data_IF_822552427355
#
_entry.id   IF_822552427355
#
_cell.length_a   1.000
_cell.length_b   1.000
_cell.length_c   1.000
_cell.angle_alpha   90.00
_cell.angle_beta   90.00
_cell.angle_gamma   90.00
#
_symmetry.space_group_name_H-M   'P 1'
#
loop_
_entity.id
_entity.type
_entity.pdbx_description
1 polymer ?
#
# COMPACT_ATOMS: atom_id res chain seq x y z
N UNK A 1 -26.39 -2.04 47.21
CA UNK A 1 -26.54 -1.61 45.85
C UNK A 1 -25.25 -0.96 45.10
N UNK A 2 -24.98 -2.22 44.37
CA UNK A 2 -24.11 -1.58 43.80
C UNK A 2 -24.10 -1.29 41.77
N UNK A 3 -23.49 0.32 42.15
CA UNK A 3 -23.97 0.65 40.70
C UNK A 3 -23.14 0.05 39.83
N UNK A 4 -23.96 -0.72 38.60
CA UNK A 4 -23.52 -1.19 37.58
C UNK A 4 -23.24 0.01 36.94
N UNK A 5 -21.95 0.45 36.72
CA UNK A 5 -20.77 1.34 35.63
C UNK A 5 -21.35 0.50 34.13
N UNK A 6 -22.20 1.61 33.43
CA UNK A 6 -22.13 1.24 31.97
C UNK A 6 -21.13 1.78 31.24
N UNK A 7 -20.17 0.79 30.68
CA UNK A 7 -19.03 0.90 29.81
C UNK A 7 -19.74 0.57 28.30
N UNK A 8 -20.42 2.34 28.30
CA UNK A 8 -20.55 2.01 27.07
C UNK A 8 -18.92 3.16 26.17
N UNK A 9 -17.92 1.98 26.37
CA UNK A 9 -17.13 2.49 25.37
C UNK A 9 -17.17 2.71 24.48
N UNK A 10 -16.73 3.99 23.63
CA UNK A 10 -17.20 4.78 22.41
C UNK A 10 -16.74 3.72 21.52
N UNK A 11 -17.42 3.24 20.35
CA UNK A 11 -17.09 2.37 19.07
C UNK A 11 -16.02 3.19 19.14
N UNK A 12 -14.52 3.29 18.59
CA UNK A 12 -13.83 4.22 18.19
C UNK A 12 -13.99 3.63 16.68
N UNK A 13 -14.67 4.91 15.65
CA UNK A 13 -14.41 4.70 14.34
C UNK A 13 -13.52 4.78 13.88
N UNK A 14 -12.79 3.97 13.10
CA UNK A 14 -11.55 4.13 12.05
C UNK A 14 -11.67 4.63 11.41
N UNK A 15 -11.42 6.36 11.99
CA UNK A 15 -11.43 7.50 10.76
C UNK A 15 -10.29 7.54 10.53
N UNK A 16 -10.45 7.21 8.62
CA UNK A 16 -8.66 7.73 8.20
C UNK A 16 -7.64 8.57 8.35
N UNK A 17 -6.70 8.37 8.49
CA UNK A 17 -5.87 9.53 8.90
C UNK A 17 -6.40 11.18 7.91
N UNK A 18 -6.19 10.95 6.90
CA UNK A 18 -6.82 11.54 5.81
C UNK A 18 -8.30 12.50 5.96
N UNK A 19 -9.12 12.11 6.84
CA UNK A 19 -10.44 12.24 6.88
C UNK A 19 -10.74 14.02 7.36
N UNK A 20 -9.88 15.19 7.73
CA UNK A 20 -10.13 16.25 7.92
C UNK A 20 -9.60 17.19 6.18
N UNK A 21 -8.84 16.77 5.17
CA UNK A 21 -8.13 17.68 4.27
C UNK A 21 -8.36 16.87 3.08
N UNK A 22 -9.66 16.24 2.73
CA UNK A 22 -9.59 15.58 1.22
C UNK A 22 -9.61 16.73 0.58
N UNK A 23 -8.54 16.76 -0.74
CA UNK A 23 -8.98 17.38 -1.90
C UNK A 23 -9.14 16.13 -2.78
N UNK A 24 -9.75 14.75 -2.57
CA UNK A 24 -9.92 13.75 -3.43
C UNK A 24 -10.67 13.98 -4.89
N UNK A 25 -10.51 13.49 -5.86
CA UNK A 25 -11.59 13.76 -6.85
C UNK A 25 -11.65 13.63 -7.93
N UNK A 26 -12.07 14.04 -9.11
CA UNK A 26 -11.48 13.98 -10.59
C UNK A 26 -10.94 15.32 -11.04
N UNK A 27 -9.63 15.60 -11.09
CA UNK A 27 -8.62 16.29 -12.17
C UNK A 27 -8.64 16.04 -13.59
N UNK A 28 -8.29 17.64 -13.95
CA UNK A 28 -7.98 17.53 -15.57
C UNK A 28 -9.07 18.55 -16.28
N UNK A 29 -8.40 18.65 -17.70
CA UNK A 29 -9.77 19.13 -18.91
C UNK A 29 -10.63 18.39 -18.50
N UNK A 30 -12.01 18.85 -18.15
CA UNK A 30 -13.42 18.34 -18.00
C UNK A 30 -13.93 18.36 -19.46
N UNK A 31 -13.33 19.14 -20.49
CA UNK A 31 -13.84 18.94 -21.99
C UNK A 31 -13.16 17.54 -22.57
N UNK A 32 -12.20 17.37 -22.40
CA UNK A 32 -11.33 16.09 -23.02
C UNK A 32 -11.65 15.01 -21.46
N UNK A 33 -12.41 14.06 -22.01
CA UNK A 33 -12.24 13.07 -21.34
C UNK A 33 -11.17 11.59 -21.37
N UNK A 34 -10.78 11.80 -22.02
CA UNK A 34 -9.06 10.95 -21.61
C UNK A 34 -8.53 11.91 -21.46
N UNK A 35 -8.66 13.17 -20.64
CA UNK A 35 -7.32 13.11 -19.62
C UNK A 35 -7.62 13.48 -18.40
N UNK A 36 -9.02 12.72 -17.70
CA UNK A 36 -9.01 12.66 -16.62
C UNK A 36 -8.18 11.94 -15.59
N UNK A 37 -7.27 12.69 -14.65
CA UNK A 37 -6.86 12.09 -13.35
C UNK A 37 -7.73 11.95 -12.31
N UNK A 38 -7.96 10.81 -11.73
CA UNK A 38 -8.97 10.67 -10.73
C UNK A 38 -7.68 9.86 -9.27
N UNK A 39 -7.76 10.50 -8.02
CA UNK A 39 -7.48 10.67 -6.98
C UNK A 39 -8.42 10.24 -6.13
N UNK A 40 -8.32 8.97 -5.26
CA UNK A 40 -8.91 8.15 -4.42
C UNK A 40 -8.44 7.92 -3.50
N UNK A 41 -8.65 7.54 -2.13
CA UNK A 41 -8.04 6.85 -0.96
C UNK A 41 -8.83 5.67 -0.98
N UNK A 42 -7.79 4.71 -1.08
CA UNK A 42 -7.99 3.51 -0.52
C UNK A 42 -8.41 2.89 0.62
N UNK A 43 -9.50 2.96 1.27
CA UNK A 43 -10.13 2.81 2.87
C UNK A 43 -9.76 0.85 2.92
N UNK A 44 -9.73 1.19 4.23
CA UNK A 44 -10.36 -0.75 5.17
C UNK A 44 -9.32 -1.63 4.61
N UNK A 45 -7.96 -1.45 4.35
CA UNK A 45 -7.13 -1.99 4.18
C UNK A 45 -6.11 -2.50 5.14
N UNK A 46 -6.16 -4.12 4.94
CA UNK A 46 -4.80 -4.41 6.20
C UNK A 46 -3.52 -4.37 5.79
N UNK A 47 -2.68 -3.54 6.46
CA UNK A 47 -1.02 -3.53 5.73
C UNK A 47 -0.43 -4.30 6.33
N UNK A 48 0.33 -5.36 6.12
CA UNK A 48 1.46 -5.80 7.43
C UNK A 48 2.83 -6.01 6.80
N UNK A 49 3.41 -5.50 7.49
CA UNK A 49 5.46 -5.37 7.34
C UNK A 49 5.56 -6.12 7.52
N UNK A 50 6.65 -7.22 6.86
CA UNK A 50 7.40 -9.12 7.49
C UNK A 50 8.11 -8.26 6.76
N UNK A 51 9.06 -8.39 8.39
CA UNK A 51 10.61 -8.49 8.07
C UNK A 51 11.54 -9.80 8.52
N UNK A 52 12.00 -10.35 7.75
CA UNK A 52 12.94 -11.74 7.69
C UNK A 52 13.74 -11.07 8.57
N UNK A 53 14.45 -11.90 9.96
CA UNK A 53 15.38 -11.81 10.50
C UNK A 53 16.98 -11.98 10.28
N UNK A 54 18.20 -11.25 10.17
CA UNK A 54 19.35 -11.79 9.72
C UNK A 54 20.13 -13.07 9.68
N UNK A 55 19.89 -13.52 11.17
CA UNK A 55 20.21 -14.91 12.01
C UNK A 55 19.05 -16.15 11.28
N UNK A 56 18.24 -16.07 10.55
CA UNK A 56 16.95 -16.91 10.55
C UNK A 56 17.31 -17.51 8.66
N UNK A 57 17.24 -18.81 9.25
CA UNK A 57 17.59 -19.34 7.84
C UNK A 57 16.58 -19.94 7.27
N UNK A 58 15.38 -19.61 7.81
CA UNK A 58 14.18 -19.83 6.65
C UNK A 58 14.63 -19.67 5.36
N UNK A 59 14.33 -20.59 4.56
CA UNK A 59 13.62 -20.03 2.73
C UNK A 59 12.52 -19.64 2.63
N UNK A 60 12.99 -18.18 2.19
CA UNK A 60 11.63 -17.66 1.78
C UNK A 60 11.35 -18.55 0.83
N UNK A 61 11.84 -18.83 -0.35
CA UNK A 61 10.94 -19.65 -1.52
C UNK A 61 9.80 -20.60 -1.27
N UNK A 62 10.07 -21.47 0.25
CA UNK A 62 9.27 -22.07 0.77
C UNK A 62 7.98 -21.13 1.03
N UNK A 63 8.08 -20.59 1.11
CA UNK A 63 7.05 -19.18 1.70
C UNK A 63 5.73 -19.13 1.27
N UNK A 64 4.68 -19.58 1.26
CA UNK A 64 3.18 -19.20 0.58
C UNK A 64 2.35 -18.55 1.71
N UNK A 65 1.52 -17.72 1.22
CA UNK A 65 0.66 -16.64 1.82
C UNK A 65 -0.10 -16.80 0.83
N UNK A 66 -1.55 -17.25 1.44
CA UNK A 66 -2.91 -17.38 0.32
C UNK A 66 -2.03 -17.63 -1.37
N UNK A 67 -1.92 -19.03 -1.00
CA UNK A 67 -1.51 -19.36 -2.57
C UNK A 67 -0.58 -18.38 -2.98
N UNK A 68 -0.11 -17.37 -2.66
CA UNK A 68 1.13 -16.65 -3.41
C UNK A 68 2.60 -16.50 -2.75
N UNK A 69 3.58 -16.81 -3.66
CA UNK A 69 4.70 -16.76 -3.26
C UNK A 69 5.62 -15.39 -2.73
N UNK A 70 6.08 -15.13 -1.67
CA UNK A 70 6.64 -13.93 -1.52
C UNK A 70 8.06 -13.47 -2.92
N UNK A 71 7.63 -12.34 -3.04
CA UNK A 71 8.58 -12.10 -4.15
C UNK A 71 10.08 -11.74 -3.94
N UNK A 72 10.93 -12.27 -4.42
CA UNK A 72 12.36 -12.39 -4.32
C UNK A 72 12.89 -11.11 -4.98
N UNK A 73 12.75 -10.47 -6.48
CA UNK A 73 13.59 -9.72 -6.94
C UNK A 73 12.97 -8.40 -6.86
N UNK A 74 13.69 -7.21 -6.86
CA UNK A 74 13.21 -6.22 -6.81
C UNK A 74 12.30 -5.45 -7.33
N UNK A 75 11.45 -4.53 -7.57
CA UNK A 75 10.91 -3.74 -8.10
C UNK A 75 9.19 -5.06 -8.46
N UNK A 76 9.34 -6.24 -7.74
CA UNK A 76 8.00 -7.08 -8.23
C UNK A 76 6.95 -7.29 -6.77
N UNK A 77 5.82 -7.58 -7.78
CA UNK A 77 4.67 -7.75 -6.81
C UNK A 77 3.85 -9.30 -6.62
N UNK A 78 3.67 -10.15 -5.72
CA UNK A 78 2.85 -11.12 -6.29
C UNK A 78 1.31 -11.05 -5.75
N UNK A 79 0.38 -10.80 -6.39
CA UNK A 79 -0.78 -10.66 -6.29
C UNK A 79 -2.00 -11.62 -6.65
N UNK A 80 -2.94 -11.60 -5.93
CA UNK A 80 -4.33 -11.91 -6.29
C UNK A 80 -5.52 -11.18 -6.32
N UNK A 81 -6.85 -11.38 -6.40
CA UNK A 81 -7.41 -10.45 -5.99
C UNK A 81 -8.10 -9.78 -4.35
N UNK A 82 -7.35 -10.67 -3.71
CA UNK A 82 -7.53 -10.52 -2.33
C UNK A 82 -6.47 -9.70 -1.50
N UNK A 83 -5.12 -9.91 -2.22
CA UNK A 83 -4.38 -10.28 -1.38
C UNK A 83 -2.63 -9.68 -3.06
N UNK A 84 -2.15 -8.42 -2.05
CA UNK A 84 -0.53 -7.60 -2.83
C UNK A 84 0.39 -8.06 -1.85
N UNK A 85 1.14 -8.66 -2.21
CA UNK A 85 2.55 -8.93 -1.59
C UNK A 85 3.41 -8.08 -2.13
N UNK A 86 4.02 -7.08 -1.50
CA UNK A 86 5.55 -5.97 -2.54
C UNK A 86 6.12 -6.31 -2.02
N UNK A 87 7.65 -6.52 -2.74
CA UNK A 87 8.83 -6.41 -2.49
C UNK A 87 9.17 -4.78 -1.73
N UNK A 88 9.75 -4.65 -0.61
CA UNK A 88 9.75 -3.61 -0.27
C UNK A 88 11.32 -3.08 0.13
N UNK A 89 12.18 -4.58 -0.05
CA UNK A 89 13.52 -4.06 0.49
C UNK A 89 14.19 -5.41 0.85
N UNK A 90 15.57 -5.65 0.62
CA UNK A 90 15.96 -6.75 1.14
C UNK A 90 15.68 -7.55 2.45
N UNK A 91 15.26 -8.35 2.22
CA UNK A 91 13.83 -9.20 3.33
C UNK A 91 12.98 -8.99 3.77
N UNK A 92 12.48 -7.94 2.61
CA UNK A 92 11.14 -6.87 3.55
C UNK A 92 10.13 -6.79 2.63
N UNK A 93 8.94 -7.32 3.25
CA UNK A 93 7.56 -7.31 2.39
C UNK A 93 6.80 -6.21 2.96
N UNK A 94 5.78 -5.94 1.86
CA UNK A 94 4.38 -5.32 2.49
C UNK A 94 3.47 -6.49 2.08
N UNK A 95 2.43 -6.79 3.09
CA UNK A 95 1.11 -7.61 2.55
C UNK A 95 0.05 -6.56 2.97
N UNK A 96 -0.71 -6.31 2.25
CA UNK A 96 -1.96 -5.30 1.76
C UNK A 96 -2.86 -6.35 1.03
N UNK A 97 -4.23 -6.42 2.21
CA UNK A 97 -5.67 -6.54 1.76
C UNK A 97 -6.94 -6.19 2.35
N UNK A 98 -7.83 -6.40 1.90
CA UNK A 98 -9.42 -5.83 2.25
C UNK A 98 -9.96 -6.97 3.18
N UNK A 99 -9.42 -8.42 3.00
CA UNK A 99 -9.39 -9.11 3.81
C UNK A 99 -9.07 -9.06 5.58
N UNK A 100 -9.82 -8.60 6.27
CA UNK A 100 -9.50 -8.68 7.73
C UNK A 100 -9.01 -9.60 8.28
N UNK A 101 -10.01 -11.45 7.25
CA UNK A 101 -9.55 -12.62 8.04
C UNK A 101 -8.13 -13.25 8.12
N UNK A 102 -7.68 -12.67 6.91
CA UNK A 102 -6.05 -13.40 6.50
C UNK A 102 -5.19 -12.59 7.78
N UNK A 103 -5.39 -11.67 8.69
CA UNK A 103 -4.86 -11.06 9.61
C UNK A 103 -4.00 -12.50 10.32
N UNK A 104 -5.37 -13.37 10.85
CA UNK A 104 -5.29 -14.57 11.91
C UNK A 104 -3.98 -15.42 11.42
N UNK A 105 -4.04 -15.42 9.80
CA UNK A 105 -3.14 -16.55 9.03
C UNK A 105 -1.69 -16.23 9.66
N UNK A 106 -1.53 -14.42 9.06
CA UNK A 106 -0.06 -13.86 8.80
C UNK A 106 0.86 -14.59 10.43
N UNK A 107 0.81 -14.61 11.38
CA UNK A 107 1.31 -15.05 12.38
C UNK A 107 1.44 -16.31 12.70
N UNK A 108 0.34 -17.57 11.68
CA UNK A 108 0.88 -18.27 11.46
C UNK A 108 1.58 -18.92 10.86
N UNK A 109 2.02 -18.31 9.41
CA UNK A 109 3.02 -18.59 8.15
C UNK A 109 4.45 -17.68 8.64
N UNK A 110 4.08 -16.68 9.60
CA UNK A 110 5.18 -15.62 9.63
C UNK A 110 5.63 -16.02 11.14
N UNK A 111 6.31 -17.01 11.69
CA UNK A 111 6.53 -17.18 12.94
C UNK A 111 7.60 -15.91 13.71
N UNK A 112 7.41 -15.94 15.15
CA UNK A 112 8.42 -14.94 15.49
C UNK A 112 9.43 -14.95 15.40
N UNK A 113 10.05 -16.43 15.57
CA UNK A 113 11.50 -16.41 15.64
C UNK A 113 12.54 -16.55 14.32
N UNK A 114 11.65 -16.27 13.12
CA UNK A 114 11.94 -15.89 11.75
C UNK A 114 11.69 -14.32 11.04
N UNK A 115 10.69 -14.02 11.89
CA UNK A 115 10.46 -12.33 11.20
C UNK A 115 9.80 -11.67 12.57
N UNK A 116 10.12 -10.59 12.01
CA UNK A 116 9.46 -9.02 12.78
C UNK A 116 8.21 -9.05 11.87
N UNK A 117 7.15 -9.05 12.23
CA UNK A 117 5.39 -8.79 11.32
C UNK A 117 4.73 -7.66 12.26
N UNK A 118 4.79 -6.70 11.86
CA UNK A 118 4.24 -5.10 12.07
C UNK A 118 2.59 -4.68 11.49
N UNK A 119 1.68 -4.83 12.16
CA UNK A 119 0.91 -3.94 11.67
C UNK A 119 0.64 -2.62 11.42
N UNK A 120 0.77 -2.06 10.32
CA UNK A 120 0.94 -0.78 9.96
C UNK A 120 -0.72 -0.40 9.10
N UNK A 121 -1.56 -0.85 9.03
CA UNK A 121 -2.90 -0.59 8.69
C UNK A 121 -2.97 0.88 9.31
N UNK A 122 -2.95 1.49 10.14
CA UNK A 122 -3.58 2.38 11.00
C UNK A 122 -2.64 3.88 10.86
N UNK A 123 -1.53 3.40 10.62
CA UNK A 123 -0.51 4.23 9.95
C UNK A 123 0.02 4.80 8.59
N UNK A 124 -0.38 4.14 8.00
CA UNK A 124 -0.25 4.48 6.85
C UNK A 124 -1.79 4.82 5.60
N UNK A 125 -1.60 5.94 5.29
CA UNK A 125 -2.68 6.27 3.97
C UNK A 125 -2.45 5.64 2.44
N UNK A 126 -3.55 5.45 2.03
CA UNK A 126 -3.38 4.46 0.41
C UNK A 126 -3.57 5.67 -0.50
N UNK A 127 -3.50 6.24 -1.18
CA UNK A 127 -3.53 7.13 -2.43
C UNK A 127 -3.84 6.31 -3.74
N UNK A 128 -4.57 5.87 -4.07
CA UNK A 128 -5.15 5.56 -5.63
C UNK A 128 -4.43 7.06 -6.49
N UNK A 129 -4.02 7.00 -7.62
CA UNK A 129 -4.15 7.55 -8.69
C UNK A 129 -4.02 7.08 -10.27
N UNK A 130 -5.15 7.19 -10.79
CA UNK A 130 -5.76 6.44 -11.95
C UNK A 130 -5.63 7.52 -12.46
N UNK A 131 -5.66 7.15 -14.47
CA UNK A 131 -6.02 7.99 -15.54
C UNK A 131 -4.84 8.04 -16.39
N UNK A 132 -5.24 8.64 -17.82
CA UNK A 132 -4.22 8.62 -18.67
C UNK A 132 -2.97 9.44 -18.32
N UNK A 133 -3.09 10.87 -17.53
CA UNK A 133 -2.26 11.72 -16.79
C UNK A 133 -1.82 11.15 -16.09
N UNK A 134 -1.86 9.77 -15.40
CA UNK A 134 -1.06 9.63 -13.81
C UNK A 134 0.10 9.15 -14.25
N UNK A 135 1.29 8.54 -14.72
CA UNK A 135 2.29 8.52 -15.06
C UNK A 135 2.83 9.98 -15.26
N UNK A 136 2.48 10.80 -16.02
CA UNK A 136 2.62 11.92 -16.24
C UNK A 136 2.75 13.21 -14.75
N UNK A 137 2.17 12.68 -14.00
CA UNK A 137 2.06 13.28 -13.00
C UNK A 137 3.13 12.90 -12.00
N UNK A 138 3.18 11.57 -12.05
CA UNK A 138 3.97 10.56 -10.92
C UNK A 138 5.78 11.13 -11.63
N UNK A 139 5.93 11.12 -12.71
CA UNK A 139 7.32 11.97 -13.38
C UNK A 139 7.55 12.99 -12.55
N UNK A 140 6.95 14.07 -12.90
CA UNK A 140 6.97 15.29 -12.28
C UNK A 140 7.63 15.73 -10.77
N UNK A 141 7.33 14.27 -9.47
CA UNK A 141 8.08 14.74 -8.59
C UNK A 141 8.97 13.52 -7.99
N UNK A 142 8.64 12.18 -8.81
CA UNK A 142 9.80 10.99 -8.84
C UNK A 142 10.95 10.93 -9.74
N UNK A 143 12.29 10.45 -9.37
CA UNK A 143 13.09 9.21 -9.62
C UNK A 143 12.96 8.59 -11.02
N UNK A 144 11.74 7.72 -10.40
CA UNK A 144 11.24 6.22 -11.30
C UNK A 144 11.29 6.55 -12.77
N UNK A 145 11.57 5.57 -13.46
CA UNK A 145 11.41 5.59 -14.82
C UNK A 145 10.21 5.07 -14.96
N UNK A 146 9.34 5.39 -15.42
CA UNK A 146 7.69 5.05 -15.57
C UNK A 146 7.62 4.36 -17.42
N UNK A 147 8.84 4.02 -18.04
CA UNK A 147 8.68 3.59 -19.13
C UNK A 147 8.31 2.17 -18.81
N UNK A 148 7.38 1.79 -20.07
CA UNK A 148 6.53 0.64 -20.12
C UNK A 148 7.60 -0.39 -19.55
N UNK A 149 8.55 -0.70 -20.74
CA UNK A 149 9.60 -1.71 -20.18
C UNK A 149 10.49 -1.83 -19.32
N UNK A 150 10.33 -0.43 -18.18
CA UNK A 150 11.02 -0.58 -16.92
C UNK A 150 9.85 -0.81 -15.55
N UNK A 151 9.40 -0.28 -15.82
CA UNK A 151 7.71 -0.01 -14.63
C UNK A 151 6.42 -0.96 -15.55
N UNK A 152 6.55 -1.62 -14.97
CA UNK A 152 4.76 -2.37 -15.64
C UNK A 152 3.64 -2.74 -14.57
N UNK A 153 2.51 -3.17 -14.73
CA UNK A 153 2.11 -3.96 -13.61
C UNK A 153 2.53 -4.75 -12.67
N UNK A 154 1.67 -5.02 -11.81
CA UNK A 154 2.83 -6.15 -10.72
C UNK A 154 4.14 -5.70 -10.37
N UNK A 155 4.58 -4.08 -10.76
CA UNK A 155 5.76 -3.79 -10.22
C UNK A 155 5.82 -2.56 -8.89
N UNK A 156 6.33 -2.63 -8.35
CA UNK A 156 6.64 -1.66 -6.92
C UNK A 156 8.02 -0.85 -6.55
N UNK A 157 7.99 0.30 -6.41
CA UNK A 157 9.02 0.52 -6.31
C UNK A 157 9.36 1.69 -4.72
N UNK A 158 9.66 1.17 -4.03
CA UNK A 158 10.55 2.25 -2.34
C UNK A 158 11.26 3.45 -3.13
N UNK A 159 10.60 4.60 -3.43
CA UNK A 159 11.34 5.76 -3.70
C UNK A 159 11.18 7.12 -3.30
N UNK A 160 11.03 8.26 -3.76
CA UNK A 160 10.60 9.41 -3.34
C UNK A 160 9.36 10.37 -4.33
N UNK A 161 8.88 11.17 -3.53
CA UNK A 161 8.19 11.99 -4.36
C UNK A 161 7.99 13.38 -4.04
N UNK A 162 8.83 14.09 -4.63
CA UNK A 162 8.71 15.48 -4.33
C UNK A 162 9.66 15.80 -2.76
N UNK A 163 10.57 14.41 -2.73
CA UNK A 163 11.06 14.33 -1.84
C UNK A 163 10.77 14.00 -0.32
N UNK A 164 9.43 13.35 -0.37
CA UNK A 164 9.02 12.61 0.28
C UNK A 164 9.17 11.11 0.11
N UNK A 165 9.09 10.27 1.33
CA UNK A 165 9.21 8.61 0.96
C UNK A 165 8.14 7.93 0.82
N UNK A 166 8.16 6.80 -0.28
CA UNK A 166 6.65 6.54 -1.14
C UNK A 166 7.14 5.35 -1.18
N UNK A 167 6.49 4.48 -1.48
CA UNK A 167 6.20 3.07 -2.29
C UNK A 167 5.07 3.55 -3.03
N UNK A 168 5.26 3.06 -4.84
CA UNK A 168 4.57 3.71 -5.99
C UNK A 168 4.41 1.72 -6.40
N UNK A 169 2.63 1.10 -6.17
CA UNK A 169 2.49 0.08 -6.61
C UNK A 169 1.79 0.35 -7.84
N UNK A 170 2.26 -0.15 -9.10
CA UNK A 170 1.60 0.15 -10.37
C UNK A 170 0.70 -1.19 -10.24
N UNK A 171 -0.91 -0.93 -10.12
CA UNK A 171 -1.99 -1.98 -10.09
C UNK A 171 -2.31 -2.67 -11.64
N UNK A 172 -2.70 -1.39 -12.82
CA UNK A 172 -3.07 -2.22 -13.92
C UNK A 172 -2.29 -0.66 -14.76
N UNK A 173 -2.63 -1.20 -16.26
CA UNK A 173 -2.93 -0.66 -17.60
C UNK A 173 -4.14 -0.20 -17.92
N UNK A 174 -4.62 0.82 -18.56
CA UNK A 174 -5.56 0.98 -18.84
C UNK A 174 -6.91 0.88 -18.37
N UNK A 175 -7.29 1.83 -17.77
CA UNK A 175 -6.51 3.02 -17.28
C UNK A 175 -5.10 2.67 -16.33
N UNK A 176 -3.91 3.77 -16.88
CA UNK A 176 -3.28 3.67 -15.71
C UNK A 176 -3.81 4.09 -14.38
N UNK A 177 -3.10 2.85 -13.32
CA UNK A 177 -3.60 3.02 -12.09
C UNK A 177 -2.59 2.63 -11.13
N UNK A 178 -2.33 3.58 -10.17
CA UNK A 178 -1.24 3.16 -9.50
C UNK A 178 -1.70 3.52 -7.79
N UNK A 179 -1.26 2.61 -7.08
CA UNK A 179 -1.25 3.52 -5.28
C UNK A 179 -0.14 3.64 -5.35
N UNK A 180 -0.25 4.55 -4.10
CA UNK A 180 0.88 5.78 -3.53
C UNK A 180 0.93 5.16 -2.30
N UNK A 181 1.45 5.29 -1.15
CA UNK A 181 1.67 4.93 0.32
C UNK A 181 3.40 5.19 0.79
N UNK A 182 2.70 6.91 1.26
CA UNK A 182 3.80 7.52 1.69
C UNK A 182 4.46 6.72 3.02
N UNK A 183 5.52 7.00 3.09
CA UNK A 183 6.47 6.47 4.57
C UNK A 183 5.25 7.24 6.06
N UNK A 184 4.65 8.43 5.63
CA UNK A 184 4.35 9.54 6.94
C UNK A 184 2.88 10.17 6.65
N UNK A 185 1.95 9.50 7.32
CA UNK A 185 0.34 9.85 6.94
C UNK A 185 0.53 11.80 6.72
N UNK A 186 0.98 12.39 7.34
CA UNK A 186 0.95 13.82 7.05
C UNK A 186 1.44 14.21 5.79
N UNK A 187 2.72 13.48 5.22
CA UNK A 187 3.08 13.70 3.67
C UNK A 187 2.13 13.36 2.81
N UNK A 188 0.91 12.29 3.09
CA UNK A 188 0.45 11.87 2.44
C UNK A 188 -0.37 13.20 1.37
N UNK A 189 -0.88 14.05 2.34
CA UNK A 189 -1.45 15.74 1.92
C UNK A 189 -0.78 16.50 1.00
N UNK A 190 0.56 16.28 0.93
CA UNK A 190 1.69 17.14 0.66
C UNK A 190 1.74 16.26 -1.34
N UNK A 191 1.29 15.52 -1.33
CA UNK A 191 0.87 14.47 -2.63
C UNK A 191 -0.26 15.04 -3.42
N UNK A 192 -0.93 15.49 -2.75
CA UNK A 192 -2.60 15.80 -3.58
C UNK A 192 -2.45 17.62 -3.54
N UNK A 193 -0.91 17.96 -3.46
CA UNK A 193 -1.65 19.62 -3.88
C UNK A 193 -0.73 19.96 -4.71
#
# INVERSE_FOLDING_TARGET
MARELDLNMPVIENISPLHFDHKLGFYGDYENKDDILKLTEVKELSIFQIAKFKKSIVDINQIIFNNLKLPTKSLTVTSDNIVRILWVGPDTWLIISKDKKLIEDIHSIFNENDFAVTDISQSRAVIEISGSKSKDVLKKGSPLNFNNDMFKPNNCANTTYNGINIIIDFISEKPDCFNLLPSEVLEALFIIV
#
